data_IF_377105232895
#
_entry.id   IF_377105232895
#
_cell.length_a   1.000
_cell.length_b   1.000
_cell.length_c   1.000
_cell.angle_alpha   90.00
_cell.angle_beta   90.00
_cell.angle_gamma   90.00
#
_symmetry.space_group_name_H-M   'P 1'
#
loop_
_entity.id
_entity.type
_entity.pdbx_description
1 polymer ?
#
# COMPACT_ATOMS: atom_id res chain seq x y z
N UNK A 1 -13.45 17.43 10.25
CA UNK A 1 -13.38 18.65 9.57
C UNK A 1 -13.11 19.87 9.83
N UNK A 2 -11.74 20.09 9.16
CA UNK A 2 -11.06 22.07 9.92
C UNK A 2 -11.54 22.72 9.30
N UNK A 3 -12.31 23.56 9.76
CA UNK A 3 -12.79 24.76 9.49
C UNK A 3 -12.37 26.01 9.87
N UNK A 4 -11.90 26.49 8.99
CA UNK A 4 -11.02 28.33 8.83
C UNK A 4 -11.89 29.16 9.51
N UNK A 5 -11.22 29.84 10.17
CA UNK A 5 -12.49 31.55 10.46
C UNK A 5 -13.00 31.69 9.28
N UNK A 6 -14.48 31.34 9.43
CA UNK A 6 -15.51 31.95 8.38
C UNK A 6 -16.70 32.09 8.75
N UNK A 7 -17.91 32.46 7.77
CA UNK A 7 -19.37 31.71 7.92
C UNK A 7 -19.45 30.79 6.80
N UNK A 8 -20.28 29.61 7.05
CA UNK A 8 -20.51 28.38 6.28
C UNK A 8 -22.02 28.27 6.93
N UNK A 9 -23.02 27.69 5.39
CA UNK A 9 -24.04 27.24 5.53
C UNK A 9 -23.84 25.77 5.81
N UNK A 10 -24.64 25.41 6.76
CA UNK A 10 -25.05 24.32 6.74
C UNK A 10 -26.32 23.44 6.27
N UNK A 11 -26.31 22.46 5.83
CA UNK A 11 -27.26 22.14 4.86
C UNK A 11 -27.76 20.66 5.39
N UNK A 12 -28.66 20.48 6.52
CA UNK A 12 -28.75 18.88 6.33
C UNK A 12 -30.31 18.34 5.72
N UNK A 13 -29.96 17.02 4.74
CA UNK A 13 -30.70 16.99 4.51
C UNK A 13 -31.23 15.60 4.48
N UNK A 14 -32.41 14.47 4.86
CA UNK A 14 -32.74 13.54 4.95
C UNK A 14 -33.92 13.35 3.65
N UNK A 15 -34.42 11.59 3.68
CA UNK A 15 -35.47 11.50 3.05
C UNK A 15 -36.59 12.07 3.38
N UNK A 16 -37.26 12.06 2.07
CA UNK A 16 -38.62 12.68 2.39
C UNK A 16 -38.68 13.81 3.78
N UNK A 17 -37.87 14.53 3.84
CA UNK A 17 -37.88 16.03 4.86
C UNK A 17 -37.59 17.05 4.08
N UNK A 18 -38.08 18.19 4.32
CA UNK A 18 -37.71 19.72 4.39
C UNK A 18 -35.82 19.78 5.18
N UNK A 19 -35.21 20.31 3.95
CA UNK A 19 -33.97 20.33 4.43
C UNK A 19 -33.91 21.62 5.67
N UNK A 20 -32.89 20.77 6.45
CA UNK A 20 -32.52 22.05 7.55
C UNK A 20 -31.47 22.43 7.29
N UNK A 21 -31.32 23.96 7.26
CA UNK A 21 -30.70 25.12 6.52
C UNK A 21 -30.07 26.19 7.90
N UNK A 22 -29.05 26.43 8.41
CA UNK A 22 -28.42 26.78 9.47
C UNK A 22 -27.05 27.86 8.75
N UNK A 23 -26.69 28.73 9.34
CA UNK A 23 -25.71 29.43 9.28
C UNK A 23 -24.59 29.57 10.54
N UNK A 24 -23.61 28.52 10.17
CA UNK A 24 -22.37 28.78 11.54
C UNK A 24 -21.13 29.79 11.29
N UNK A 25 -21.07 30.56 12.13
CA UNK A 25 -19.97 31.69 12.22
C UNK A 25 -18.58 30.82 13.23
N UNK A 26 -17.76 30.19 11.97
CA UNK A 26 -16.42 29.87 12.96
C UNK A 26 -15.16 31.62 12.92
N UNK A 27 -14.84 31.20 14.03
CA UNK A 27 -13.72 32.42 14.53
C UNK A 27 -13.14 32.26 14.94
N UNK A 28 -11.70 32.87 14.41
CA UNK A 28 -10.56 33.02 14.97
C UNK A 28 -10.39 32.20 16.45
N UNK A 29 -9.42 31.67 17.19
CA UNK A 29 -9.22 31.06 18.26
C UNK A 29 -8.67 32.59 18.88
N UNK A 30 -8.68 32.97 20.06
CA UNK A 30 -8.00 33.77 20.81
C UNK A 30 -6.15 32.87 20.75
N UNK A 31 -5.00 33.77 20.40
CA UNK A 31 -3.47 32.85 20.06
C UNK A 31 -3.22 32.41 19.42
N UNK A 32 -2.30 31.47 19.08
CA UNK A 32 -1.93 30.39 17.94
C UNK A 32 -2.66 29.34 18.00
N UNK A 33 -3.25 28.93 16.47
CA UNK A 33 -3.76 27.79 16.00
C UNK A 33 -3.33 26.89 14.85
N UNK A 34 -3.01 25.97 15.31
CA UNK A 34 -2.03 25.40 14.39
C UNK A 34 -2.80 24.17 13.69
N UNK A 35 -2.82 24.22 11.91
CA UNK A 35 -3.26 23.19 11.42
C UNK A 35 -2.18 22.56 10.86
N UNK A 36 -2.41 20.80 10.21
CA UNK A 36 -1.40 20.41 9.37
C UNK A 36 -1.85 21.20 7.98
N UNK A 37 -1.19 21.55 6.88
CA UNK A 37 -1.23 21.89 5.63
C UNK A 37 -0.90 20.77 4.75
N UNK A 38 0.34 20.12 4.88
CA UNK A 38 1.12 19.68 3.70
C UNK A 38 2.05 18.96 4.55
N UNK A 39 2.67 17.90 3.13
CA UNK A 39 3.88 17.50 3.89
C UNK A 39 4.83 17.38 2.30
N UNK A 40 6.26 16.67 2.69
CA UNK A 40 7.02 17.14 1.16
C UNK A 40 8.16 15.47 1.70
N UNK A 41 8.12 14.38 0.50
CA UNK A 41 8.78 13.89 0.80
C UNK A 41 10.08 13.99 0.38
N UNK A 42 11.37 13.65 1.16
CA UNK A 42 12.65 14.28 1.35
C UNK A 42 13.54 13.01 1.32
N UNK A 43 13.25 11.81 1.49
CA UNK A 43 13.98 10.95 1.28
C UNK A 43 13.09 9.57 1.10
N UNK A 44 13.66 9.04 0.09
CA UNK A 44 12.99 7.34 0.20
C UNK A 44 11.73 7.86 -0.68
N UNK A 45 10.50 6.56 -0.42
CA UNK A 45 9.40 6.56 -1.08
C UNK A 45 8.52 6.16 -0.19
N UNK A 46 6.75 6.36 -0.64
CA UNK A 46 5.89 5.71 0.42
C UNK A 46 5.67 4.33 -0.01
N UNK A 47 6.75 3.33 -0.20
CA UNK A 47 6.72 2.22 -0.93
C UNK A 47 6.91 0.68 0.23
N UNK A 48 6.39 -0.09 -0.09
CA UNK A 48 6.72 -1.41 0.98
C UNK A 48 8.22 -1.67 0.95
N UNK A 49 8.73 -2.41 2.57
CA UNK A 49 10.05 -2.36 2.09
C UNK A 49 11.15 -1.32 2.14
N UNK A 50 10.72 0.06 2.19
CA UNK A 50 11.89 1.39 2.48
C UNK A 50 11.36 2.02 3.22
N UNK A 51 12.32 2.64 3.61
CA UNK A 51 12.62 3.78 4.55
C UNK A 51 11.82 5.14 4.10
N UNK A 52 11.03 5.88 4.33
CA UNK A 52 10.64 7.41 3.96
C UNK A 52 10.59 8.63 4.83
N UNK A 53 11.16 9.40 4.95
CA UNK A 53 11.71 11.06 5.28
C UNK A 53 10.70 12.04 5.22
N UNK A 54 9.74 12.92 6.34
CA UNK A 54 8.77 13.47 5.20
C UNK A 54 9.10 15.00 6.61
N UNK A 55 8.81 15.85 5.45
CA UNK A 55 9.02 16.92 6.27
C UNK A 55 7.51 17.46 6.28
N UNK A 56 7.16 17.79 7.08
CA UNK A 56 5.08 18.80 7.33
C UNK A 56 5.50 20.37 7.09
N UNK A 57 4.59 20.40 6.78
CA UNK A 57 3.93 22.38 7.16
C UNK A 57 3.10 22.29 7.75
N UNK A 58 2.75 23.04 8.45
CA UNK A 58 1.51 23.23 9.06
C UNK A 58 1.62 24.84 9.22
N UNK A 59 -0.19 25.27 9.09
CA UNK A 59 -0.79 26.77 8.83
C UNK A 59 -0.97 27.19 10.49
N UNK A 60 -0.32 28.43 10.82
CA UNK A 60 -0.79 28.97 11.81
C UNK A 60 -2.39 30.12 11.84
N UNK A 61 -3.34 29.43 11.38
CA UNK A 61 -4.02 29.82 11.12
C UNK A 61 -5.27 30.62 12.53
N UNK A 62 -4.53 31.17 14.15
CA UNK A 62 -4.53 31.63 14.64
C UNK A 62 -4.25 33.59 14.37
N UNK A 63 -4.39 34.11 15.29
CA UNK A 63 -4.03 35.71 15.58
C UNK A 63 -3.00 36.33 15.77
N UNK A 64 -2.26 34.89 16.93
CA UNK A 64 -1.03 35.03 17.47
C UNK A 64 0.23 34.65 16.79
N UNK A 65 1.13 34.72 16.72
CA UNK A 65 2.61 33.81 16.29
C UNK A 65 2.74 32.74 17.44
N UNK A 66 3.16 31.63 16.35
CA UNK A 66 3.63 30.49 18.09
C UNK A 66 4.53 30.27 17.44
N UNK A 67 5.85 29.67 18.54
CA UNK A 67 7.22 29.38 18.62
C UNK A 67 7.82 28.27 19.66
N UNK A 68 8.62 27.66 18.98
CA UNK A 68 9.31 26.10 19.45
C UNK A 68 8.32 25.64 19.79
N UNK A 69 7.79 25.01 18.84
CA UNK A 69 7.04 23.99 18.79
C UNK A 69 7.54 22.47 18.49
N UNK A 70 7.29 21.63 19.09
CA UNK A 70 7.52 20.08 19.09
C UNK A 70 6.32 19.66 18.76
N UNK A 71 6.28 18.76 17.90
CA UNK A 71 5.57 17.50 17.65
C UNK A 71 5.80 16.36 17.24
N UNK A 72 5.17 15.43 17.53
CA UNK A 72 4.37 14.26 17.65
C UNK A 72 4.07 13.45 16.61
N UNK A 73 4.85 12.65 16.06
CA UNK A 73 3.62 11.58 14.82
C UNK A 73 3.52 10.39 15.61
N UNK A 74 2.05 10.60 15.19
CA UNK A 74 1.83 8.60 15.67
C UNK A 74 0.70 8.18 14.47
N UNK A 75 0.86 6.77 14.38
CA UNK A 75 -0.22 5.97 13.67
C UNK A 75 -0.66 4.58 14.03
N UNK A 76 -1.37 4.46 14.16
CA UNK A 76 -1.91 2.71 15.02
C UNK A 76 -1.99 1.70 13.28
N UNK A 77 -1.26 2.19 12.56
CA UNK A 77 -0.76 1.19 11.20
C UNK A 77 -0.42 0.04 11.51
N UNK A 78 -0.51 -1.21 11.52
CA UNK A 78 -0.30 -2.72 12.00
C UNK A 78 1.72 -2.28 10.83
N UNK A 79 1.18 -2.30 10.02
CA UNK A 79 2.53 -1.52 8.62
C UNK A 79 3.19 -1.31 8.92
N UNK A 80 3.29 0.12 9.53
CA UNK A 80 4.15 1.30 9.84
C UNK A 80 4.96 1.12 11.18
N UNK A 81 6.53 0.88 10.93
CA UNK A 81 7.34 1.33 11.88
C UNK A 81 8.03 2.91 12.09
N UNK A 82 7.63 3.26 13.52
CA UNK A 82 7.92 4.84 13.12
C UNK A 82 9.38 4.85 13.62
N UNK A 83 10.23 5.44 12.83
CA UNK A 83 11.95 5.03 12.82
C UNK A 83 12.54 6.53 13.91
N UNK A 84 12.12 7.93 13.65
CA UNK A 84 11.90 9.33 14.17
C UNK A 84 10.38 9.57 13.81
N UNK A 85 9.43 10.05 14.95
CA UNK A 85 8.17 10.64 15.44
C UNK A 85 8.55 12.00 15.62
N UNK A 86 9.44 12.76 15.61
CA UNK A 86 9.38 14.09 15.95
C UNK A 86 9.56 14.88 15.84
N UNK A 87 9.40 16.27 15.67
CA UNK A 87 9.41 17.41 14.59
C UNK A 87 9.56 18.39 15.29
N UNK A 88 10.25 19.27 14.60
CA UNK A 88 9.94 21.11 15.40
C UNK A 88 10.26 22.68 14.55
N UNK A 89 9.04 22.86 15.15
CA UNK A 89 9.09 24.24 14.22
C UNK A 89 9.76 25.74 15.19
N UNK A 90 10.28 26.23 14.25
CA UNK A 90 11.22 27.38 15.25
C UNK A 90 10.04 28.42 15.39
N UNK A 91 9.34 28.90 14.56
CA UNK A 91 8.47 30.04 14.87
C UNK A 91 7.72 30.03 13.47
N UNK A 92 6.14 29.94 13.74
CA UNK A 92 5.37 30.22 12.83
C UNK A 92 4.16 31.47 12.66
N UNK A 93 4.21 32.40 12.05
CA UNK A 93 3.60 33.88 12.40
C UNK A 93 1.90 33.32 11.89
N UNK A 94 1.22 33.94 12.78
CA UNK A 94 -0.11 34.11 12.32
C UNK A 94 -0.73 34.29 11.17
N UNK A 95 -1.23 33.55 10.29
CA UNK A 95 -1.84 33.80 9.29
C UNK A 95 -0.70 33.19 8.01
N UNK A 96 0.31 32.20 8.58
CA UNK A 96 1.51 31.67 7.31
C UNK A 96 1.21 30.17 7.97
N UNK A 97 2.01 29.49 6.58
CA UNK A 97 2.73 28.45 6.86
C UNK A 97 4.07 28.10 7.30
N UNK A 98 4.51 27.33 7.71
CA UNK A 98 6.26 26.86 8.11
C UNK A 98 6.24 25.30 8.05
N UNK A 99 6.92 24.94 7.09
CA UNK A 99 8.05 23.58 7.02
C UNK A 99 8.66 22.85 8.73
N UNK A 100 8.87 22.32 8.76
CA UNK A 100 9.60 21.38 9.95
C UNK A 100 11.02 21.85 10.00
N UNK A 101 11.92 21.95 10.85
CA UNK A 101 13.00 22.11 11.05
C UNK A 101 13.83 20.91 10.53
N UNK A 102 13.28 19.73 10.86
CA UNK A 102 13.80 18.20 10.92
C UNK A 102 12.48 17.66 10.25
N UNK A 103 13.11 16.21 9.66
CA UNK A 103 11.95 15.12 8.83
C UNK A 103 11.60 13.98 9.88
N UNK A 104 10.29 13.77 10.27
CA UNK A 104 9.98 12.59 10.80
C UNK A 104 10.01 11.03 9.65
N UNK A 105 10.33 10.04 10.28
CA UNK A 105 11.24 8.72 9.23
C UNK A 105 10.10 7.28 9.59
N UNK A 106 9.57 7.05 8.73
CA UNK A 106 9.12 5.64 8.87
C UNK A 106 9.46 4.44 7.95
N UNK A 107 9.31 3.03 8.76
CA UNK A 107 9.44 2.15 7.48
C UNK A 107 8.18 1.46 7.36
N UNK A 108 8.02 0.94 6.02
CA UNK A 108 6.78 -0.01 5.43
C UNK A 108 7.36 -1.37 5.84
N UNK A 109 6.23 -2.48 5.88
CA UNK A 109 6.27 -4.00 5.66
C UNK A 109 6.19 -4.13 4.92
N UNK A 110 6.86 -5.52 4.02
CA UNK A 110 6.86 -5.87 2.71
C UNK A 110 5.65 -6.39 2.98
N UNK A 111 4.73 -6.78 3.98
CA UNK A 111 3.28 -7.22 4.36
C UNK A 111 2.44 -6.27 3.52
N UNK A 112 2.12 -5.11 2.87
CA UNK A 112 1.68 -3.90 3.02
C UNK A 112 0.86 -4.00 2.33
N UNK A 113 -0.36 -4.62 1.98
CA UNK A 113 -0.83 -4.18 0.82
C UNK A 113 -1.07 -3.10 -0.09
N UNK A 114 -0.96 -2.77 -1.51
CA UNK A 114 -0.96 -1.95 -2.17
C UNK A 114 -2.53 -1.18 -2.16
N UNK A 115 -2.38 0.56 -2.08
CA UNK A 115 -2.82 1.22 -1.53
C UNK A 115 -3.79 1.51 -0.73
N UNK A 116 -2.89 1.10 0.31
CA UNK A 116 -3.32 0.93 1.55
C UNK A 116 -3.27 2.21 2.54
N UNK A 117 -4.17 2.94 3.06
CA UNK A 117 -4.35 3.60 3.49
C UNK A 117 -3.28 3.71 4.92
N UNK A 118 -2.36 4.82 5.20
CA UNK A 118 -1.70 5.19 6.37
C UNK A 118 -2.12 6.56 6.99
N UNK A 119 -3.16 6.29 8.34
CA UNK A 119 -3.12 7.70 8.30
C UNK A 119 -2.42 7.65 9.73
N UNK A 120 -1.90 9.21 10.12
CA UNK A 120 -0.85 9.62 10.62
C UNK A 120 -1.47 10.70 11.34
N UNK A 121 -1.50 10.38 13.08
CA UNK A 121 -1.76 11.65 14.10
C UNK A 121 -0.59 13.04 14.80
N UNK A 122 -0.34 13.88 14.50
CA UNK A 122 0.40 15.03 14.93
C UNK A 122 -0.23 15.66 15.88
N UNK A 123 0.50 15.10 17.02
CA UNK A 123 0.05 16.80 18.40
C UNK A 123 1.45 17.13 18.38
N UNK A 124 1.00 18.75 19.16
CA UNK A 124 1.84 19.78 18.73
C UNK A 124 1.20 20.66 20.21
N UNK A 125 1.22 19.61 21.00
CA UNK A 125 1.38 20.74 22.40
C UNK A 125 -0.45 20.77 22.82
N UNK A 126 -0.87 21.60 22.73
CA UNK A 126 -2.70 21.52 22.68
C UNK A 126 -3.45 21.53 21.52
N UNK A 127 -2.71 21.06 20.09
CA UNK A 127 -3.11 21.25 18.94
C UNK A 127 -2.72 19.51 18.18
N UNK A 128 -4.25 19.31 17.60
CA UNK A 128 -3.95 17.97 17.23
C UNK A 128 -4.59 18.12 15.58
N UNK A 129 -3.71 17.09 14.82
CA UNK A 129 -4.36 17.38 13.47
C UNK A 129 -3.74 15.30 12.89
N UNK A 130 -4.35 15.72 11.58
CA UNK A 130 -3.88 14.48 10.84
C UNK A 130 -4.11 14.28 9.30
N UNK A 131 -3.14 13.41 8.99
CA UNK A 131 -3.15 13.42 7.39
C UNK A 131 -3.20 12.00 6.68
N UNK A 132 -3.23 11.95 5.83
CA UNK A 132 -2.96 9.95 5.63
C UNK A 132 -2.47 9.86 4.06
N UNK A 133 -1.72 9.04 3.80
CA UNK A 133 -0.78 8.73 2.73
C UNK A 133 -1.53 7.20 2.26
N UNK A 134 -1.18 7.07 0.81
CA UNK A 134 -1.03 5.68 0.38
C UNK A 134 0.09 5.08 0.32
N UNK A 135 0.26 3.74 0.58
CA UNK A 135 1.14 2.85 0.38
C UNK A 135 0.94 2.13 -0.76
N UNK A 136 2.13 2.22 -1.63
CA UNK A 136 2.74 1.90 -2.88
C UNK A 136 3.21 0.16 -2.55
N UNK A 137 2.84 -0.60 -3.19
CA UNK A 137 2.97 -1.76 -2.93
C UNK A 137 2.94 -3.12 -4.36
N UNK A 138 3.49 -4.01 -4.03
CA UNK A 138 2.97 -4.63 -5.43
C UNK A 138 1.62 -5.42 -5.22
N UNK A 139 0.92 -6.08 -6.19
CA UNK A 139 0.14 -7.16 -5.82
C UNK A 139 -0.10 -7.75 -6.84
N UNK A 140 -0.16 -9.04 -6.56
CA UNK A 140 0.46 -10.33 -7.47
C UNK A 140 -0.34 -11.04 -7.94
N UNK A 141 -0.97 -11.59 -8.54
CA UNK A 141 -2.20 -12.73 -9.22
C UNK A 141 -1.81 -13.55 -10.26
N UNK A 142 -2.33 -14.69 -10.12
CA UNK A 142 -1.57 -16.28 -11.08
C UNK A 142 -3.03 -15.49 -12.22
N UNK A 143 -3.17 -15.82 -13.47
CA UNK A 143 -3.79 -15.57 -14.05
C UNK A 143 -4.18 -16.41 -15.36
N UNK A 144 -4.35 -16.53 -16.14
CA UNK A 144 -5.08 -17.54 -17.53
C UNK A 144 -3.90 -18.81 -17.65
N UNK A 145 -4.01 -19.95 -16.22
CA UNK A 145 -3.06 -20.96 -16.61
C UNK A 145 -3.90 -21.72 -18.00
N UNK A 146 -2.97 -22.69 -18.51
CA UNK A 146 -3.23 -23.40 -19.60
C UNK A 146 -2.07 -24.22 -19.28
N UNK A 147 -2.48 -25.99 -19.56
CA UNK A 147 -2.32 -26.91 -19.65
C UNK A 147 -1.47 -27.07 -21.22
N UNK A 148 -0.49 -27.35 -21.42
CA UNK A 148 -0.40 -27.66 -22.67
C UNK A 148 0.68 -29.60 -22.74
N UNK A 149 -0.43 -30.07 -23.70
CA UNK A 149 0.17 -31.70 -23.19
C UNK A 149 1.36 -32.07 -24.18
N UNK A 150 1.83 -33.06 -24.31
CA UNK A 150 3.17 -32.85 -25.31
C UNK A 150 2.68 -33.49 -26.62
N UNK A 151 1.95 -33.81 -27.26
CA UNK A 151 1.04 -34.57 -28.17
C UNK A 151 0.31 -33.49 -29.12
N UNK A 152 -0.06 -32.20 -27.87
CA UNK A 152 -1.08 -31.50 -28.09
C UNK A 152 -2.56 -32.02 -29.12
N UNK A 153 -2.96 -33.22 -28.32
CA UNK A 153 -4.28 -33.64 -28.97
C UNK A 153 -5.75 -32.51 -27.68
N UNK A 154 -5.10 -32.12 -26.41
CA UNK A 154 -6.16 -31.48 -25.37
C UNK A 154 -6.41 -32.43 -24.58
N UNK A 155 -5.54 -33.71 -24.01
CA UNK A 155 -5.79 -34.25 -22.97
C UNK A 155 -4.39 -35.05 -22.92
N UNK A 156 -4.35 -34.92 -21.85
CA UNK A 156 -3.16 -35.18 -20.94
C UNK A 156 -3.44 -36.47 -19.73
N UNK A 157 -2.83 -37.39 -20.82
CA UNK A 157 -2.82 -38.63 -20.84
C UNK A 157 -1.44 -39.32 -19.55
N UNK A 158 -1.94 -40.23 -19.01
CA UNK A 158 -1.09 -41.26 -17.81
C UNK A 158 0.40 -41.37 -18.70
N UNK A 159 1.28 -41.04 -17.76
CA UNK A 159 3.08 -41.29 -18.64
C UNK A 159 3.16 -40.26 -19.53
N UNK A 160 2.58 -38.91 -19.70
CA UNK A 160 2.97 -38.13 -20.68
C UNK A 160 3.02 -36.76 -19.88
N UNK A 161 3.99 -36.24 -20.52
CA UNK A 161 4.71 -35.01 -20.18
C UNK A 161 3.86 -33.52 -20.64
N UNK A 162 3.93 -32.96 -20.07
CA UNK A 162 3.10 -31.59 -19.85
C UNK A 162 3.65 -30.44 -19.68
N UNK A 163 3.23 -28.82 -19.91
CA UNK A 163 3.51 -27.75 -19.43
C UNK A 163 2.31 -26.92 -18.91
N UNK A 164 2.21 -26.56 -17.50
CA UNK A 164 1.73 -25.73 -16.90
C UNK A 164 2.11 -23.93 -17.12
N UNK A 165 1.59 -23.30 -18.01
CA UNK A 165 1.62 -22.39 -18.66
C UNK A 165 1.02 -21.26 -17.48
N UNK A 166 1.02 -19.91 -17.04
CA UNK A 166 0.34 -19.19 -15.99
C UNK A 166 1.08 -18.06 -16.12
N UNK A 167 0.30 -16.98 -16.08
CA UNK A 167 0.53 -15.46 -16.06
C UNK A 167 1.06 -14.94 -14.66
N UNK A 168 2.19 -14.39 -13.97
CA UNK A 168 1.95 -13.86 -13.36
C UNK A 168 2.02 -12.16 -13.43
N UNK A 169 0.65 -11.42 -12.77
CA UNK A 169 0.48 -10.43 -13.32
C UNK A 169 0.86 -9.65 -12.31
N UNK A 170 1.70 -8.77 -11.84
CA UNK A 170 1.48 -7.59 -10.93
C UNK A 170 0.85 -6.24 -11.24
N UNK A 171 -0.29 -6.25 -10.57
CA UNK A 171 -1.76 -5.45 -10.58
C UNK A 171 -1.42 -4.17 -9.57
N UNK A 172 0.14 -4.12 -8.72
CA UNK A 172 0.37 -2.91 -7.80
C UNK A 172 1.36 -2.00 -8.43
N UNK A 173 1.18 -0.85 -7.94
CA UNK A 173 1.81 0.16 -7.96
C UNK A 173 3.63 0.38 -7.93
N UNK A 174 4.04 -0.61 -7.13
CA UNK A 174 5.22 -0.99 -6.65
C UNK A 174 5.98 -2.25 -7.70
N UNK A 175 7.44 -2.10 -8.25
CA UNK A 175 7.67 -3.70 -9.05
C UNK A 175 7.97 -4.71 -7.63
N UNK A 176 7.80 -5.76 -7.70
CA UNK A 176 8.03 -7.01 -6.59
C UNK A 176 9.47 -7.54 -7.41
N UNK A 177 10.30 -8.04 -6.27
CA UNK A 177 11.90 -8.07 -6.35
C UNK A 177 12.30 -9.30 -5.38
N UNK A 178 11.42 -10.45 -6.12
CA UNK A 178 11.75 -11.69 -5.37
C UNK A 178 12.44 -12.82 -6.06
N UNK A 179 13.88 -13.61 -5.14
CA UNK A 179 14.73 -14.13 -5.61
C UNK A 179 14.23 -15.25 -4.61
N UNK A 180 14.02 -17.03 -5.27
CA UNK A 180 14.37 -16.90 -6.33
C UNK A 180 13.15 -17.16 -7.81
N UNK A 181 12.05 -16.63 -7.14
CA UNK A 181 11.08 -16.44 -8.45
C UNK A 181 9.36 -17.51 -7.77
N UNK A 182 8.65 -18.06 -8.99
CA UNK A 182 8.08 -18.71 -8.08
C UNK A 182 8.43 -20.20 -8.55
N UNK A 183 7.31 -21.17 -7.45
CA UNK A 183 7.69 -22.15 -7.44
C UNK A 183 6.39 -23.16 -7.21
N UNK A 184 6.31 -24.01 -7.79
CA UNK A 184 4.65 -24.86 -7.84
C UNK A 184 4.69 -26.01 -6.77
N UNK A 185 3.77 -26.24 -6.24
CA UNK A 185 3.00 -27.30 -4.95
C UNK A 185 2.29 -27.90 -6.26
N UNK A 186 2.31 -29.55 -5.99
CA UNK A 186 1.38 -30.04 -6.33
C UNK A 186 0.77 -31.05 -5.62
N UNK A 187 -0.59 -31.08 -5.20
CA UNK A 187 -1.34 -31.64 -4.40
C UNK A 187 -1.73 -33.49 -4.73
N UNK A 188 -0.45 -33.81 -5.36
CA UNK A 188 -1.21 -35.14 -6.08
C UNK A 188 0.01 -35.98 -6.29
N UNK A 189 -0.18 -37.65 -5.71
CA UNK A 189 1.06 -38.52 -5.77
C UNK A 189 1.23 -39.21 -7.34
N UNK A 190 0.80 -38.76 -7.88
CA UNK A 190 0.74 -39.27 -9.68
C UNK A 190 1.15 -38.30 -10.62
N UNK A 191 1.28 -37.01 -9.61
CA UNK A 191 2.01 -36.09 -10.49
C UNK A 191 2.89 -35.10 -10.19
N UNK A 192 4.03 -34.72 -10.91
CA UNK A 192 5.79 -34.14 -10.09
C UNK A 192 6.09 -33.35 -11.43
N UNK A 193 6.76 -32.13 -10.65
CA UNK A 193 7.30 -31.09 -11.77
C UNK A 193 8.76 -31.88 -12.34
N UNK A 194 9.32 -31.71 -13.45
CA UNK A 194 10.14 -32.57 -13.85
C UNK A 194 11.29 -31.65 -13.92
N UNK A 195 11.40 -30.50 -13.80
CA UNK A 195 12.17 -29.30 -13.91
C UNK A 195 12.13 -28.51 -13.16
N UNK A 196 12.47 -28.37 -11.60
CA UNK A 196 12.58 -27.86 -10.11
C UNK A 196 13.52 -26.24 -11.05
N UNK A 197 12.75 -25.23 -10.34
CA UNK A 197 13.62 -23.95 -10.23
C UNK A 197 13.73 -23.56 -11.76
N UNK A 198 12.95 -23.69 -12.37
CA UNK A 198 12.48 -23.21 -14.02
C UNK A 198 11.71 -21.94 -14.21
N UNK A 199 11.06 -21.25 -12.96
CA UNK A 199 10.77 -19.92 -12.71
C UNK A 199 11.64 -18.59 -12.07
N UNK A 200 12.51 -18.95 -12.66
CA UNK A 200 13.45 -17.76 -11.54
C UNK A 200 13.40 -16.21 -12.61
N UNK A 201 12.89 -15.44 -11.72
CA UNK A 201 12.54 -14.27 -12.75
C UNK A 201 13.18 -12.64 -11.57
N UNK A 202 13.79 -12.22 -11.77
CA UNK A 202 14.98 -10.97 -11.00
C UNK A 202 13.32 -10.15 -10.82
N UNK A 203 12.27 -9.96 -11.03
CA UNK A 203 11.24 -9.03 -10.48
C UNK A 203 9.92 -9.07 -11.63
N UNK A 204 9.25 -8.78 -11.08
CA UNK A 204 7.92 -8.51 -11.69
C UNK A 204 7.63 -6.81 -11.68
N UNK A 205 7.89 -6.00 -12.75
CA UNK A 205 7.73 -4.41 -12.69
C UNK A 205 6.03 -4.25 -12.48
N UNK A 206 6.05 -3.05 -11.73
CA UNK A 206 4.27 -2.59 -11.57
C UNK A 206 3.97 -2.50 -13.02
N UNK A 207 2.53 -2.79 -13.02
CA UNK A 207 1.58 -3.26 -14.05
C UNK A 207 2.13 -3.93 -15.19
N UNK A 208 2.89 -5.10 -14.68
CA UNK A 208 3.40 -5.58 -15.95
C UNK A 208 3.37 -7.17 -15.57
N UNK A 209 3.38 -8.25 -16.67
CA UNK A 209 3.07 -9.49 -16.79
C UNK A 209 4.19 -10.54 -16.89
N UNK A 210 4.79 -11.38 -15.97
CA UNK A 210 5.42 -12.18 -16.37
C UNK A 210 4.96 -13.76 -16.57
N UNK A 211 5.39 -14.72 -17.78
CA UNK A 211 4.94 -15.49 -18.42
C UNK A 211 5.35 -16.78 -17.67
N UNK A 212 5.00 -17.55 -16.58
CA UNK A 212 5.92 -18.70 -16.44
C UNK A 212 5.38 -19.52 -16.60
N UNK A 213 6.23 -21.13 -16.71
CA UNK A 213 5.86 -22.47 -17.44
C UNK A 213 6.62 -23.02 -16.65
N UNK A 214 6.11 -24.49 -16.02
CA UNK A 214 6.16 -25.38 -14.92
C UNK A 214 6.00 -26.83 -16.08
N UNK A 215 6.96 -27.29 -15.92
CA UNK A 215 7.07 -29.08 -16.74
C UNK A 215 6.88 -30.26 -15.62
N UNK A 216 5.59 -30.51 -16.36
CA UNK A 216 5.26 -31.62 -15.58
C UNK A 216 5.22 -32.73 -16.10
N UNK A 217 4.92 -34.14 -15.12
CA UNK A 217 5.00 -35.34 -15.92
C UNK A 217 3.76 -36.40 -15.02
N UNK A 218 2.65 -36.76 -15.54
CA UNK A 218 1.96 -38.05 -14.76
C UNK A 218 2.44 -39.34 -15.23
N UNK A 219 2.47 -39.86 -13.63
CA UNK A 219 2.85 -41.30 -13.78
C UNK A 219 1.90 -42.22 -14.82
N UNK A 220 2.68 -42.91 -15.25
CA UNK A 220 1.95 -44.35 -16.38
C UNK A 220 0.99 -45.04 -15.37
N UNK A 221 0.75 -45.29 -14.32
CA UNK A 221 -0.44 -45.56 -13.24
C UNK A 221 -1.52 -44.15 -12.74
N UNK A 222 -1.27 -42.93 -13.26
CA UNK A 222 -2.40 -42.21 -12.88
C UNK A 222 -3.92 -42.66 -13.28
N UNK A 223 -4.51 -42.68 -12.47
CA UNK A 223 -6.38 -42.85 -12.72
C UNK A 223 -7.00 -41.81 -13.91
N UNK A 224 -7.63 -42.75 -14.43
CA UNK A 224 -8.15 -41.49 -14.99
C UNK A 224 -9.53 -40.98 -14.65
N UNK A 225 -9.80 -39.50 -14.98
CA UNK A 225 -10.53 -38.85 -14.33
C UNK A 225 -9.86 -38.13 -12.83
N UNK A 226 -8.26 -38.29 -12.99
CA UNK A 226 -7.77 -37.94 -11.54
C UNK A 226 -7.69 -36.46 -11.36
N UNK A 227 -8.02 -35.58 -10.40
CA UNK A 227 -7.83 -33.95 -9.95
C UNK A 227 -6.61 -33.87 -9.51
N UNK A 228 -6.00 -32.68 -9.97
CA UNK A 228 -4.92 -32.33 -9.82
C UNK A 228 -5.09 -30.44 -9.13
N UNK A 229 -4.54 -30.55 -8.22
CA UNK A 229 -4.99 -28.86 -7.73
C UNK A 229 -2.95 -28.42 -7.63
N UNK A 230 -2.77 -27.50 -8.16
CA UNK A 230 -1.52 -26.91 -8.46
C UNK A 230 -1.98 -25.56 -7.08
N UNK A 231 -0.90 -25.37 -6.78
CA UNK A 231 -0.76 -24.14 -6.13
C UNK A 231 0.96 -23.51 -6.20
N UNK A 232 0.76 -22.34 -6.37
CA UNK A 232 1.81 -21.37 -7.10
C UNK A 232 2.08 -20.42 -5.97
N UNK A 233 3.20 -20.53 -5.65
CA UNK A 233 3.81 -19.68 -4.84
C UNK A 233 4.77 -18.47 -5.25
N UNK A 234 5.42 -17.47 -4.75
CA UNK A 234 5.71 -16.22 -5.04
C UNK A 234 6.50 -15.62 -3.69
N UNK A 235 7.91 -15.62 -3.54
CA UNK A 235 8.02 -14.45 -2.16
C UNK A 235 9.34 -15.43 -1.61
#
# INVERSE_FOLDING_TARGET
>A
LNLIPGSYDLVITSFNTYPYEANLSVVSPEGPYLIYENFEVESGSIQYGEVSELSLFIENVGIESANNIEAIITTDSPYVILNDSNLSFDYVNANEISQSNDTFSFSLLNSIPNGHPINFNISMGNWESSFSVNAIAPFLVAENPILIDNNADGIWEAGESAILQVDLVNHGDAAFYNYPGASLTIDNPFVFETVADNNIFYGIEAQTTYTGQFFLESDSDTPDGTNINFIIHWG
#
